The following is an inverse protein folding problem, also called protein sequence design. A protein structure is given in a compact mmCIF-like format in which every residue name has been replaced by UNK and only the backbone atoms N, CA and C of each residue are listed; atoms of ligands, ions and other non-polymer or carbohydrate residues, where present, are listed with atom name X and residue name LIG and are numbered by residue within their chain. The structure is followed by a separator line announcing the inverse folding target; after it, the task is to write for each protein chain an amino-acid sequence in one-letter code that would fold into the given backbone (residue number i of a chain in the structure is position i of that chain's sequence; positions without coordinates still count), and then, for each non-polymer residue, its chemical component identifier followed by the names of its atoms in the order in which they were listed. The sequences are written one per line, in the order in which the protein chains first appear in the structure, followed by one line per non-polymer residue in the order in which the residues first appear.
data_IF_441030280218
#
_entry.id   IF_441030280218
#
_cell.length_a   1.000
_cell.length_b   1.000
_cell.length_c   1.000
_cell.angle_alpha   90.00
_cell.angle_beta   90.00
_cell.angle_gamma   90.00
#
_symmetry.space_group_name_H-M   'P 1'
#
loop_
_entity.id
_entity.type
_entity.pdbx_description
1 polymer ?
2 non-polymer ?
3 water ?
#
# COMPACT_ATOMS: atom_id res chain seq x y z
N UNK A 13 15.83 -5.88 -5.51
CA UNK A 13 16.12 -6.70 -6.72
C UNK A 13 15.28 -6.28 -7.92
N UNK A 14 14.28 -7.12 -8.29
CA UNK A 14 13.44 -6.90 -9.49
C UNK A 14 12.31 -5.86 -9.24
N UNK A 15 11.61 -5.41 -10.31
CA UNK A 15 10.61 -4.36 -10.14
C UNK A 15 9.48 -4.89 -9.26
N UNK A 16 8.98 -4.06 -8.36
CA UNK A 16 8.03 -4.48 -7.34
C UNK A 16 6.74 -4.97 -7.98
N UNK A 17 6.19 -6.04 -7.42
CA UNK A 17 4.90 -6.55 -7.77
C UNK A 17 4.07 -6.75 -6.50
N UNK A 18 2.76 -6.89 -6.69
CA UNK A 18 1.82 -7.27 -5.65
C UNK A 18 1.89 -8.75 -5.29
N UNK A 19 1.72 -9.04 -3.99
CA UNK A 19 1.75 -10.39 -3.47
C UNK A 19 0.46 -11.11 -3.86
N UNK A 20 0.50 -12.43 -3.94
CA UNK A 20 -0.72 -13.16 -4.35
C UNK A 20 -1.68 -13.30 -3.16
N UNK A 21 -1.18 -13.05 -1.96
CA UNK A 21 -2.04 -12.91 -0.79
C UNK A 21 -2.60 -11.46 -0.78
N UNK A 22 -3.91 -11.32 -0.99
CA UNK A 22 -4.58 -10.02 -1.04
C UNK A 22 -6.02 -10.17 -0.63
N UNK A 23 -6.69 -9.03 -0.43
CA UNK A 23 -8.11 -8.99 -0.14
C UNK A 23 -9.02 -9.61 -1.20
N UNK A 24 -10.19 -10.07 -0.74
CA UNK A 24 -11.26 -10.64 -1.59
C UNK A 24 -11.73 -9.77 -2.73
N UNK A 25 -11.60 -8.45 -2.57
CA UNK A 25 -12.09 -7.51 -3.59
C UNK A 25 -10.99 -6.96 -4.49
N UNK A 26 -9.85 -7.62 -4.46
CA UNK A 26 -8.71 -7.20 -5.25
C UNK A 26 -8.50 -8.18 -6.41
N UNK A 27 -8.26 -7.67 -7.62
CA UNK A 27 -7.66 -8.47 -8.68
C UNK A 27 -6.33 -7.88 -9.10
N UNK A 28 -5.32 -8.75 -9.21
CA UNK A 28 -3.99 -8.32 -9.63
C UNK A 28 -3.79 -8.67 -11.11
N UNK A 29 -3.25 -7.72 -11.87
CA UNK A 29 -2.94 -7.99 -13.27
C UNK A 29 -1.98 -9.21 -13.48
N UNK A 30 -1.98 -9.72 -14.71
CA UNK A 30 -1.11 -10.84 -15.09
C UNK A 30 0.36 -10.62 -14.76
N UNK A 31 0.89 -9.44 -15.10
CA UNK A 31 2.30 -9.14 -14.80
C UNK A 31 2.57 -8.74 -13.32
N UNK A 32 1.53 -8.61 -12.51
CA UNK A 32 1.67 -8.43 -11.05
C UNK A 32 1.88 -6.99 -10.60
N UNK A 33 1.77 -6.06 -11.53
CA UNK A 33 2.15 -4.69 -11.26
C UNK A 33 0.94 -3.79 -11.01
N UNK A 34 -0.27 -4.30 -11.21
CA UNK A 34 -1.47 -3.47 -11.10
C UNK A 34 -2.50 -4.18 -10.24
N UNK A 35 -2.98 -3.50 -9.20
CA UNK A 35 -3.99 -4.06 -8.29
C UNK A 35 -5.22 -3.20 -8.37
N UNK A 36 -6.37 -3.86 -8.46
CA UNK A 36 -7.61 -3.17 -8.61
C UNK A 36 -8.55 -3.60 -7.52
N UNK A 37 -9.31 -2.65 -6.99
CA UNK A 37 -10.43 -3.04 -6.17
C UNK A 37 -11.59 -3.19 -7.15
N UNK A 38 -11.96 -4.44 -7.46
CA UNK A 38 -12.87 -4.68 -8.60
C UNK A 38 -14.32 -4.44 -8.25
N UNK A 39 -14.66 -4.55 -6.96
CA UNK A 39 -16.02 -4.31 -6.54
C UNK A 39 -16.01 -3.83 -5.09
N UNK A 40 -17.15 -3.26 -4.65
CA UNK A 40 -17.39 -2.88 -3.25
C UNK A 40 -16.42 -1.79 -2.75
N UNK A 41 -16.23 -1.69 -1.43
CA UNK A 41 -15.54 -0.55 -0.83
C UNK A 41 -14.49 -0.97 0.20
N UNK A 42 -14.38 -2.27 0.43
CA UNK A 42 -13.43 -2.75 1.40
C UNK A 42 -12.95 -4.13 0.98
N UNK A 43 -12.29 -4.83 1.91
CA UNK A 43 -11.52 -6.05 1.60
C UNK A 43 -10.54 -5.81 0.42
N UNK A 44 -9.77 -4.73 0.53
CA UNK A 44 -9.01 -4.21 -0.58
C UNK A 44 -7.52 -4.16 -0.19
N UNK A 45 -7.11 -5.03 0.73
CA UNK A 45 -5.74 -5.03 1.25
C UNK A 45 -4.73 -5.72 0.32
N UNK A 46 -3.54 -5.13 0.14
CA UNK A 46 -2.52 -5.71 -0.73
C UNK A 46 -1.16 -5.57 -0.05
N UNK A 47 -0.18 -6.33 -0.56
CA UNK A 47 1.20 -6.37 -0.05
C UNK A 47 2.16 -6.46 -1.23
N UNK A 48 3.45 -6.19 -1.00
CA UNK A 48 4.45 -6.31 -2.06
C UNK A 48 4.79 -7.82 -2.15
N UNK A 49 5.11 -8.29 -3.36
CA UNK A 49 5.48 -9.71 -3.55
C UNK A 49 6.80 -10.06 -2.87
N UNK A 50 7.66 -9.07 -2.64
CA UNK A 50 8.95 -9.30 -1.97
C UNK A 50 9.12 -8.29 -0.82
N UNK A 51 10.00 -8.60 0.16
CA UNK A 51 10.34 -7.57 1.15
C UNK A 51 10.93 -6.35 0.44
N UNK A 52 10.79 -5.17 1.03
CA UNK A 52 11.39 -3.96 0.46
C UNK A 52 12.60 -3.56 1.31
N UNK A 53 13.58 -2.89 0.70
CA UNK A 53 14.78 -2.39 1.40
C UNK A 53 14.52 -1.12 2.23
N UNK A 54 15.27 -0.95 3.33
CA UNK A 54 15.37 0.36 3.98
C UNK A 54 15.84 1.37 2.93
N UNK A 55 15.24 2.57 2.94
CA UNK A 55 15.54 3.63 1.95
C UNK A 55 15.16 3.32 0.48
N UNK A 56 14.51 2.19 0.23
CA UNK A 56 13.98 1.97 -1.10
C UNK A 56 12.66 2.74 -1.25
N UNK A 57 12.60 3.63 -2.24
CA UNK A 57 11.40 4.36 -2.62
C UNK A 57 10.39 3.49 -3.34
N UNK A 58 9.19 3.42 -2.76
CA UNK A 58 8.09 2.71 -3.32
C UNK A 58 7.28 3.77 -4.07
N UNK A 59 7.05 3.54 -5.35
CA UNK A 59 6.34 4.47 -6.19
C UNK A 59 5.09 3.81 -6.74
N UNK A 60 3.96 4.39 -6.39
CA UNK A 60 2.65 3.87 -6.73
C UNK A 60 1.86 4.92 -7.47
N UNK A 61 1.26 4.55 -8.60
CA UNK A 61 0.51 5.50 -9.41
C UNK A 61 -0.96 5.21 -9.21
N UNK A 62 -1.74 6.27 -9.06
CA UNK A 62 -3.21 6.15 -9.00
C UNK A 62 -3.75 6.04 -10.42
N UNK A 63 -3.74 4.81 -10.92
CA UNK A 63 -4.03 4.53 -12.32
C UNK A 63 -5.51 4.63 -12.63
N UNK A 64 -6.36 4.28 -11.67
CA UNK A 64 -7.81 4.28 -11.91
C UNK A 64 -8.57 4.85 -10.72
N UNK A 65 -9.58 5.65 -11.01
CA UNK A 65 -10.37 6.34 -10.01
C UNK A 65 -11.84 6.05 -10.30
N UNK A 66 -12.61 5.75 -9.24
CA UNK A 66 -14.05 5.68 -9.28
C UNK A 66 -14.65 6.99 -8.78
N UNK A 67 -15.62 7.54 -9.51
CA UNK A 67 -16.40 8.66 -8.97
C UNK A 67 -17.54 8.25 -8.01
N UNK A 68 -17.65 6.96 -7.69
CA UNK A 68 -18.75 6.46 -6.86
C UNK A 68 -18.34 6.19 -5.39
N UNK A 69 -17.07 6.44 -5.07
CA UNK A 69 -16.54 6.18 -3.72
C UNK A 69 -15.63 7.30 -3.34
N UNK A 70 -15.56 7.59 -2.05
CA UNK A 70 -14.75 8.68 -1.56
C UNK A 70 -13.74 8.14 -0.56
N UNK A 71 -12.65 8.88 -0.40
CA UNK A 71 -11.66 8.59 0.63
C UNK A 71 -10.29 8.30 0.04
N UNK A 72 -9.27 8.30 0.89
CA UNK A 72 -7.91 8.00 0.43
C UNK A 72 -7.48 6.58 0.70
N UNK A 73 -6.46 6.12 -0.03
CA UNK A 73 -5.88 4.80 0.27
C UNK A 73 -5.14 4.87 1.60
N UNK A 74 -4.89 3.71 2.21
CA UNK A 74 -4.04 3.57 3.40
C UNK A 74 -2.79 2.85 2.91
N UNK A 75 -1.64 3.24 3.42
CA UNK A 75 -0.37 2.62 2.99
C UNK A 75 0.62 2.59 4.16
N UNK A 76 1.58 1.68 4.09
CA UNK A 76 2.65 1.60 5.09
C UNK A 76 3.39 0.28 4.92
N UNK A 77 3.74 -0.34 6.04
CA UNK A 77 4.60 -1.50 6.04
C UNK A 77 4.09 -2.52 7.00
N UNK A 78 4.49 -3.77 6.75
CA UNK A 78 4.32 -4.86 7.66
C UNK A 78 5.61 -5.69 7.84
N UNK A 79 5.87 -6.11 9.09
CA UNK A 79 6.97 -7.05 9.38
C UNK A 79 6.50 -8.52 9.30
N UNK A 80 5.25 -8.74 8.88
CA UNK A 80 4.70 -10.09 8.73
C UNK A 80 4.75 -10.57 7.28
N UNK A 81 5.41 -11.70 7.05
CA UNK A 81 5.42 -12.31 5.71
C UNK A 81 3.98 -12.49 5.29
N UNK A 82 3.57 -11.86 4.16
CA UNK A 82 2.15 -12.03 3.80
C UNK A 82 1.66 -13.49 3.61
N UNK A 83 2.56 -14.43 3.30
CA UNK A 83 2.15 -15.86 3.28
C UNK A 83 1.58 -16.31 4.61
N UNK A 84 2.13 -15.80 5.71
CA UNK A 84 1.63 -16.14 7.06
C UNK A 84 0.24 -15.54 7.34
N UNK A 85 -0.28 -14.73 6.41
CA UNK A 85 -1.52 -13.99 6.65
C UNK A 85 -2.72 -14.51 5.86
N UNK A 86 -2.51 -15.48 4.99
CA UNK A 86 -3.61 -15.97 4.16
C UNK A 86 -4.74 -16.50 5.05
N UNK A 87 -5.97 -16.37 4.56
CA UNK A 87 -7.18 -16.73 5.33
C UNK A 87 -7.42 -15.90 6.58
N UNK A 88 -6.59 -14.87 6.79
CA UNK A 88 -6.58 -14.12 8.04
C UNK A 88 -6.90 -12.63 7.84
N UNK A 89 -7.04 -12.20 6.58
CA UNK A 89 -7.20 -10.77 6.28
C UNK A 89 -8.55 -10.20 6.71
N UNK A 90 -8.52 -9.05 7.39
CA UNK A 90 -9.71 -8.30 7.78
C UNK A 90 -10.19 -7.37 6.65
N UNK A 91 -11.29 -6.65 6.88
CA UNK A 91 -11.86 -5.72 5.89
C UNK A 91 -10.98 -4.50 5.59
N UNK A 92 -10.19 -4.07 6.58
CA UNK A 92 -9.44 -2.80 6.56
C UNK A 92 -8.04 -2.96 7.13
N UNK A 93 -7.06 -2.23 6.60
CA UNK A 93 -5.72 -2.20 7.23
C UNK A 93 -5.82 -1.45 8.56
N UNK A 94 -6.60 -0.36 8.55
CA UNK A 94 -6.84 0.46 9.73
C UNK A 94 -8.34 0.37 10.07
N UNK A 95 -8.69 -0.04 11.30
CA UNK A 95 -7.80 -0.33 12.43
C UNK A 95 -7.34 -1.79 12.50
N UNK A 96 -7.93 -2.64 11.65
CA UNK A 96 -7.95 -4.09 11.83
C UNK A 96 -6.60 -4.80 11.82
N UNK A 97 -5.73 -4.47 10.86
CA UNK A 97 -4.36 -4.99 10.84
C UNK A 97 -3.45 -4.19 11.75
N UNK A 98 -3.66 -2.88 11.82
CA UNK A 98 -2.75 -2.03 12.58
C UNK A 98 -2.81 -2.30 14.09
N UNK A 99 -3.94 -2.88 14.51
CA UNK A 99 -4.16 -3.38 15.87
C UNK A 99 -3.32 -4.62 16.18
N UNK A 100 -2.95 -5.38 15.15
CA UNK A 100 -2.08 -6.55 15.30
C UNK A 100 -0.62 -6.11 15.31
N UNK A 101 0.27 -6.89 15.96
CA UNK A 101 1.71 -6.56 15.93
C UNK A 101 2.28 -6.58 14.51
N UNK A 102 3.13 -5.61 14.19
CA UNK A 102 3.90 -5.66 12.95
C UNK A 102 3.21 -5.11 11.72
N UNK A 103 2.25 -4.20 11.92
CA UNK A 103 1.62 -3.45 10.83
C UNK A 103 1.61 -1.98 11.18
N UNK A 104 2.05 -1.14 10.23
CA UNK A 104 2.10 0.32 10.36
C UNK A 104 1.50 0.91 9.08
N UNK A 105 0.39 1.62 9.20
CA UNK A 105 -0.28 2.20 8.05
C UNK A 105 -1.12 3.39 8.48
N UNK A 106 -1.27 4.36 7.57
CA UNK A 106 -2.15 5.50 7.79
C UNK A 106 -2.82 5.91 6.48
N UNK A 107 -3.92 6.63 6.59
CA UNK A 107 -4.63 7.13 5.43
C UNK A 107 -3.87 8.26 4.78
N UNK A 108 -3.88 8.26 3.45
CA UNK A 108 -3.41 9.38 2.70
C UNK A 108 -4.54 10.38 2.54
N UNK A 109 -4.22 11.66 2.66
CA UNK A 109 -5.23 12.69 2.50
C UNK A 109 -5.92 12.56 1.14
N UNK A 110 -7.24 12.67 1.12
CA UNK A 110 -7.98 12.41 -0.11
C UNK A 110 -7.71 13.41 -1.27
N UNK A 111 -7.19 14.59 -0.94
CA UNK A 111 -6.78 15.59 -1.94
C UNK A 111 -5.63 15.12 -2.83
N UNK A 112 -4.83 14.18 -2.32
CA UNK A 112 -3.71 13.63 -3.07
C UNK A 112 -4.12 12.46 -3.95
N UNK A 113 -5.32 11.95 -3.71
CA UNK A 113 -5.78 10.76 -4.39
C UNK A 113 -6.53 11.19 -5.62
N UNK A 114 -5.75 11.60 -6.63
CA UNK A 114 -6.29 12.03 -7.90
C UNK A 114 -5.63 11.25 -8.98
N UNK A 115 -6.31 11.15 -10.12
CA UNK A 115 -5.88 10.29 -11.19
C UNK A 115 -4.47 10.64 -11.66
N UNK A 116 -3.63 9.61 -11.73
CA UNK A 116 -2.28 9.72 -12.28
C UNK A 116 -1.26 10.38 -11.35
N UNK A 117 -1.67 10.75 -10.13
CA UNK A 117 -0.64 11.14 -9.12
C UNK A 117 0.25 9.95 -8.82
N UNK A 118 1.47 10.21 -8.39
CA UNK A 118 2.38 9.17 -7.91
C UNK A 118 2.60 9.43 -6.41
N UNK A 119 2.32 8.43 -5.59
CA UNK A 119 2.66 8.45 -4.18
C UNK A 119 4.01 7.78 -4.12
N UNK A 120 4.99 8.40 -3.48
CA UNK A 120 6.20 7.67 -3.15
C UNK A 120 6.32 7.64 -1.64
N UNK A 121 6.90 6.57 -1.12
CA UNK A 121 7.24 6.51 0.30
C UNK A 121 8.38 5.56 0.61
N UNK A 122 9.02 5.75 1.76
CA UNK A 122 10.05 4.82 2.21
C UNK A 122 10.23 4.86 3.72
N UNK A 123 10.87 3.85 4.27
CA UNK A 123 11.21 3.81 5.68
C UNK A 123 12.72 4.02 5.73
N UNK A 124 13.18 4.87 6.63
CA UNK A 124 14.59 5.20 6.68
C UNK A 124 15.27 4.39 7.79
N UNK A 125 16.58 4.54 7.99
CA UNK A 125 17.26 3.76 9.05
C UNK A 125 16.63 3.94 10.42
N UNK A 126 16.10 5.15 10.67
CA UNK A 126 15.45 5.47 11.95
C UNK A 126 14.05 4.85 12.17
N UNK A 127 13.46 4.27 11.13
CA UNK A 127 12.14 3.65 11.29
C UNK A 127 10.99 4.62 11.05
N UNK A 128 11.32 5.81 10.55
CA UNK A 128 10.32 6.78 10.14
C UNK A 128 9.95 6.57 8.67
N UNK A 129 8.68 6.79 8.36
CA UNK A 129 8.20 6.62 7.00
C UNK A 129 7.96 7.99 6.42
N UNK A 130 8.71 8.33 5.38
CA UNK A 130 8.56 9.62 4.68
C UNK A 130 7.76 9.39 3.39
N UNK A 131 6.83 10.29 3.09
CA UNK A 131 6.04 10.19 1.87
C UNK A 131 6.02 11.51 1.12
N UNK A 132 5.76 11.44 -0.18
CA UNK A 132 5.42 12.63 -0.95
C UNK A 132 4.57 12.27 -2.16
N UNK A 133 4.25 13.27 -2.98
CA UNK A 133 3.36 13.13 -4.13
C UNK A 133 4.01 13.80 -5.32
N UNK A 134 4.04 13.12 -6.48
CA UNK A 134 4.71 13.69 -7.65
C UNK A 134 6.07 14.31 -7.26
N UNK A 135 6.90 13.56 -6.53
CA UNK A 135 8.28 14.00 -6.19
C UNK A 135 8.37 15.27 -5.26
N UNK A 136 7.29 15.63 -4.57
CA UNK A 136 7.36 16.69 -3.56
C UNK A 136 7.12 16.06 -2.21
N UNK A 137 8.12 16.11 -1.35
CA UNK A 137 8.03 15.51 -0.04
C UNK A 137 6.92 16.16 0.76
N UNK A 138 6.12 15.35 1.44
CA UNK A 138 5.08 15.84 2.33
C UNK A 138 5.45 15.68 3.80
N UNK A 139 6.29 14.70 4.12
CA UNK A 139 6.81 14.58 5.48
C UNK A 139 6.78 13.17 6.05
N UNK A 140 6.98 13.08 7.36
CA UNK A 140 6.94 11.80 8.05
C UNK A 140 5.49 11.49 8.36
N UNK A 141 5.04 10.30 7.97
CA UNK A 141 3.64 9.90 8.19
C UNK A 141 3.58 8.83 9.27
N UNK A 142 4.68 8.10 9.45
CA UNK A 142 4.72 7.01 10.41
C UNK A 142 6.08 6.96 11.08
N UNK A 143 6.09 6.44 12.30
CA UNK A 143 7.29 6.40 13.12
C UNK A 143 7.33 5.07 13.89
N UNK A 144 8.54 4.64 14.23
CA UNK A 144 8.73 3.46 15.06
C UNK A 144 8.61 2.15 14.33
N UNK A 145 8.93 2.15 13.03
CA UNK A 145 8.94 0.92 12.24
C UNK A 145 10.20 0.11 12.60
N UNK A 146 9.99 -1.18 12.87
CA UNK A 146 11.04 -2.16 13.15
C UNK A 146 11.96 -2.42 11.94
N UNK A 147 13.10 -1.74 11.93
CA UNK A 147 14.04 -1.85 10.81
C UNK A 147 14.99 -3.04 10.95
N UNK A 148 14.78 -3.88 11.96
CA UNK A 148 15.63 -5.05 12.18
C UNK A 148 15.05 -6.33 11.56
N UNK A 149 13.80 -6.25 11.12
CA UNK A 149 13.17 -7.33 10.41
C UNK A 149 12.92 -6.98 8.93
N UNK A 150 12.64 -8.01 8.13
CA UNK A 150 12.16 -7.84 6.77
C UNK A 150 10.81 -7.11 6.76
N UNK A 151 10.62 -6.24 5.77
CA UNK A 151 9.41 -5.43 5.69
C UNK A 151 8.80 -5.58 4.30
N UNK A 152 7.48 -5.75 4.26
CA UNK A 152 6.71 -5.75 3.04
C UNK A 152 5.81 -4.50 3.05
N UNK A 153 5.53 -3.91 1.88
CA UNK A 153 4.51 -2.85 1.80
C UNK A 153 3.15 -3.41 2.18
N UNK A 154 2.29 -2.58 2.77
CA UNK A 154 0.88 -2.90 2.86
C UNK A 154 0.17 -1.70 2.25
N UNK A 155 -0.70 -1.95 1.27
CA UNK A 155 -1.46 -0.87 0.66
C UNK A 155 -2.91 -1.30 0.60
N UNK A 156 -3.79 -0.51 1.19
CA UNK A 156 -5.20 -0.88 1.27
C UNK A 156 -5.87 0.01 0.27
N UNK A 157 -6.41 -0.60 -0.80
CA UNK A 157 -6.93 0.17 -1.94
C UNK A 157 -8.37 0.60 -1.67
N UNK A 158 -8.47 1.54 -0.74
CA UNK A 158 -9.69 2.10 -0.24
C UNK A 158 -9.96 3.46 -0.91
N UNK A 159 -11.23 3.75 -1.17
CA UNK A 159 -11.69 5.11 -1.47
C UNK A 159 -11.95 5.36 -2.95
N UNK A 160 -11.72 6.58 -3.42
CA UNK A 160 -11.99 6.86 -4.82
C UNK A 160 -11.01 6.18 -5.78
N UNK A 161 -9.77 5.96 -5.30
CA UNK A 161 -8.80 5.24 -6.08
C UNK A 161 -9.09 3.75 -6.03
N UNK A 162 -9.22 3.13 -7.19
CA UNK A 162 -9.64 1.73 -7.26
C UNK A 162 -8.63 0.93 -8.05
N UNK A 163 -7.60 1.59 -8.56
CA UNK A 163 -6.55 0.86 -9.29
C UNK A 163 -5.23 1.53 -9.05
N UNK A 164 -4.24 0.77 -8.59
CA UNK A 164 -2.92 1.33 -8.32
C UNK A 164 -1.84 0.49 -8.97
N UNK A 165 -0.84 1.17 -9.48
CA UNK A 165 0.23 0.53 -10.24
C UNK A 165 1.57 0.72 -9.54
N UNK A 166 2.32 -0.36 -9.28
CA UNK A 166 3.73 -0.25 -8.85
C UNK A 166 4.57 0.20 -10.05
N UNK A 167 5.27 1.30 -9.91
CA UNK A 167 6.04 1.81 -11.03
C UNK A 167 7.45 1.24 -10.99
N UNK A 168 8.00 1.00 -12.17
CA UNK A 168 9.39 0.61 -12.29
C UNK A 168 10.20 1.79 -12.81
N UNK A 169 11.22 2.17 -12.06
CA UNK A 169 12.14 3.23 -12.51
C UNK A 169 13.49 2.66 -13.04
X LIG B 1 -16.51 -9.29 -2.81
#
# INVERSE_FOLDING_TARGET
MGSSHHHHHHSQDPPLQFHSVHGDNIRISRDGTLARRFESFCRAITFSARPVRINERICVKFAEISNNWNGGIRFGFTSNDPVTLEGTLPKYACPDLTNRPGFWAKALHEQYCEKDNILYYYVNGAGDVIYGINNEEKGVILTGIDTRSLLWTVIDIYGNCTGIEFLDS
MG MG
#
